data_IF_346937245155
#
_entry.id   IF_346937245155
#
_cell.length_a   1.000
_cell.length_b   1.000
_cell.length_c   1.000
_cell.angle_alpha   90.00
_cell.angle_beta   90.00
_cell.angle_gamma   90.00
#
_symmetry.space_group_name_H-M   'P 1'
#
loop_
_entity.id
_entity.type
_entity.pdbx_description
1 polymer ?
#
# COMPACT_ATOMS: atom_id res chain seq x y z
N UNK A 1 5.09 -7.85 15.34
CA UNK A 1 5.00 -6.73 14.14
C UNK A 1 5.29 -7.28 12.91
N UNK A 2 5.09 -7.79 11.99
CA UNK A 2 5.74 -7.27 10.67
C UNK A 2 5.68 -6.39 10.03
N UNK A 3 6.67 -6.36 9.19
CA UNK A 3 7.14 -5.22 8.02
C UNK A 3 6.07 -5.12 7.18
N UNK A 4 5.35 -4.22 6.64
CA UNK A 4 4.90 -4.50 5.34
C UNK A 4 5.03 -2.92 4.29
N UNK A 5 5.26 -3.34 3.04
CA UNK A 5 5.18 -2.32 1.86
C UNK A 5 4.22 -2.23 1.05
N UNK A 6 3.36 -1.35 0.94
CA UNK A 6 2.21 -1.67 -0.03
C UNK A 6 2.12 -0.51 -1.45
N UNK A 7 2.46 -0.33 -2.34
CA UNK A 7 2.33 0.57 -3.39
C UNK A 7 0.99 0.34 -4.02
N UNK A 8 0.38 1.49 -4.20
CA UNK A 8 -0.82 1.86 -4.76
C UNK A 8 -0.35 2.24 -6.02
N UNK A 9 -1.34 2.48 -7.40
CA UNK A 9 -1.40 2.97 -8.26
C UNK A 9 -2.06 4.56 -8.48
N UNK A 10 -1.74 5.62 -8.74
CA UNK A 10 -1.50 7.25 -8.57
C UNK A 10 -3.37 6.80 -9.18
N UNK A 11 -3.71 5.87 -9.74
CA UNK A 11 -5.13 6.19 -10.62
C UNK A 11 -5.98 5.75 -9.15
N UNK A 12 -5.81 4.29 -8.19
CA UNK A 12 -6.59 3.83 -7.21
C UNK A 12 -6.00 4.80 -6.11
N UNK A 13 -5.26 5.77 -6.00
CA UNK A 13 -4.91 6.55 -4.20
C UNK A 13 -5.91 6.69 -3.40
N UNK A 14 -7.38 7.43 -4.00
CA UNK A 14 -8.42 7.92 -3.42
C UNK A 14 -9.28 6.30 -2.86
N UNK A 15 -9.62 5.16 -3.38
CA UNK A 15 -10.04 3.72 -3.15
C UNK A 15 -9.39 3.65 -2.18
N UNK A 16 -7.73 3.23 -2.01
CA UNK A 16 -7.02 2.56 -1.55
C UNK A 16 -7.00 3.67 -0.29
N UNK A 17 -6.74 4.66 0.04
CA UNK A 17 -7.11 5.80 1.08
C UNK A 17 -8.32 5.21 2.05
N UNK A 18 -9.68 4.79 1.37
CA UNK A 18 -10.73 4.10 2.09
C UNK A 18 -10.54 2.74 2.29
N UNK A 19 -10.10 2.22 1.73
CA UNK A 19 -9.95 1.08 2.17
C UNK A 19 -8.68 0.79 3.38
N UNK A 20 -7.81 2.06 3.64
CA UNK A 20 -6.74 2.04 4.78
C UNK A 20 -7.44 2.97 5.91
N UNK A 21 -8.74 3.90 5.73
CA UNK A 21 -9.59 3.99 6.88
C UNK A 21 -9.94 2.83 7.40
N UNK A 22 -10.65 1.75 6.36
CA UNK A 22 -11.44 0.99 7.47
C UNK A 22 -10.76 0.21 8.11
N UNK A 23 -9.46 -0.42 7.27
CA UNK A 23 -8.65 -1.77 8.23
C UNK A 23 -7.55 -0.58 9.05
N UNK A 24 -7.51 0.28 9.02
CA UNK A 24 -6.68 1.16 10.03
C UNK A 24 -7.14 1.38 11.19
N UNK A 25 -6.54 1.88 11.93
CA UNK A 25 -7.03 2.26 13.44
C UNK A 25 -7.24 4.04 14.04
N UNK A 26 -7.79 4.93 12.56
CA UNK A 26 -7.64 6.15 12.98
C UNK A 26 -8.27 6.76 11.72
N UNK A 27 -9.03 7.87 12.04
CA UNK A 27 -9.91 8.26 10.64
C UNK A 27 -8.44 8.92 9.57
N UNK A 28 -7.80 9.30 10.47
CA UNK A 28 -5.88 9.83 9.62
C UNK A 28 -5.27 8.71 8.58
N UNK A 29 -5.44 7.41 8.79
CA UNK A 29 -5.18 6.66 8.00
C UNK A 29 -5.53 6.54 6.80
N UNK A 30 -6.63 7.68 6.53
CA UNK A 30 -6.86 8.18 5.09
C UNK A 30 -6.52 8.82 4.30
N UNK A 31 -5.43 9.47 4.68
CA UNK A 31 -4.61 9.97 4.24
C UNK A 31 -2.79 9.36 3.81
N UNK A 32 -3.21 7.55 4.18
CA UNK A 32 -1.76 7.09 3.95
C UNK A 32 -0.94 7.20 2.57
N UNK A 33 -1.82 7.01 1.98
CA UNK A 33 -1.23 6.87 0.08
C UNK A 33 -1.03 8.21 -0.26
N UNK A 34 -2.01 9.34 0.09
CA UNK A 34 -1.96 10.40 -0.26
C UNK A 34 -0.59 11.47 0.11
N UNK A 35 -0.03 11.02 0.94
CA UNK A 35 1.12 11.62 1.69
C UNK A 35 2.25 10.74 1.47
N UNK A 36 2.18 9.28 0.75
CA UNK A 36 3.10 8.42 0.88
C UNK A 36 3.95 8.39 -0.86
N UNK A 37 5.43 8.94 -0.92
CA UNK A 37 5.97 9.32 -1.52
C UNK A 37 5.74 8.40 -3.31
N UNK A 38 5.52 9.17 -4.33
CA UNK A 38 5.63 8.39 -5.61
C UNK A 38 6.67 7.87 -6.24
N UNK A 39 6.65 7.12 -6.38
CA UNK A 39 7.85 5.90 -7.10
C UNK A 39 7.06 5.08 -8.58
N UNK A 40 7.58 5.19 -9.29
CA UNK A 40 7.26 4.10 -10.74
C UNK A 40 6.12 4.66 -11.36
N UNK A 41 5.12 5.21 -10.91
CA UNK A 41 3.48 5.29 -10.56
C UNK A 41 2.85 4.90 -9.55
N UNK A 42 3.26 4.61 -8.56
CA UNK A 42 3.05 4.41 -7.80
C UNK A 42 2.98 4.95 -5.87
N UNK A 43 2.01 5.17 -5.34
CA UNK A 43 2.28 5.59 -4.00
C UNK A 43 2.89 4.42 -3.06
N UNK A 44 4.13 4.64 -2.72
CA UNK A 44 4.80 3.60 -1.39
C UNK A 44 4.73 4.05 -0.54
N UNK A 45 3.49 3.35 0.67
CA UNK A 45 3.74 3.67 2.21
C UNK A 45 4.47 2.25 2.82
N UNK A 46 5.10 2.23 3.70
CA UNK A 46 5.78 1.21 4.42
C UNK A 46 5.59 1.45 5.98
N UNK A 47 5.25 0.14 6.55
CA UNK A 47 5.20 0.39 7.43
C UNK A 47 4.69 -1.10 8.95
N UNK A 48 4.61 -1.05 9.79
CA UNK A 48 4.66 -2.26 11.00
C UNK A 48 3.19 -2.61 11.05
N UNK A 49 2.90 -3.80 11.03
CA UNK A 49 1.33 -4.40 10.97
C UNK A 49 1.28 -5.41 12.02
N UNK A 50 0.28 -5.96 12.27
CA UNK A 50 -0.16 -6.75 13.24
C UNK A 50 -0.04 -8.84 12.06
N UNK A 51 0.31 -9.89 12.86
CA UNK A 51 0.21 -10.83 12.39
C UNK A 51 -1.07 -10.99 11.51
N UNK A 52 -2.00 -10.51 11.99
CA UNK A 52 -3.59 -10.55 11.61
C UNK A 52 -3.88 -9.97 10.36
N UNK A 53 -2.66 -8.93 10.22
CA UNK A 53 -3.15 -7.75 9.29
C UNK A 53 -3.59 -8.52 7.78
N UNK A 54 -2.84 -9.51 7.21
CA UNK A 54 -3.05 -10.46 6.14
C UNK A 54 -4.44 -10.94 6.28
N UNK A 55 -4.57 -11.52 7.19
CA UNK A 55 -5.62 -12.15 7.25
C UNK A 55 -7.17 -11.30 7.15
N UNK A 56 -6.90 -10.04 7.87
CA UNK A 56 -8.01 -9.00 8.34
C UNK A 56 -8.24 -8.28 6.41
N UNK A 57 -7.22 -8.14 6.29
CA UNK A 57 -7.02 -7.16 4.91
C UNK A 57 -7.87 -8.11 3.86
N UNK A 58 -8.27 -9.24 3.86
CA UNK A 58 -9.51 -10.34 3.41
C UNK A 58 -10.78 -10.48 4.00
N UNK A 59 -10.87 -10.08 4.98
CA UNK A 59 -12.51 -10.39 5.88
C UNK A 59 -13.10 -9.10 5.20
N UNK A 60 -14.70 -9.55 5.16
CA UNK A 60 -15.73 -8.35 4.78
C UNK A 60 -15.39 -7.17 5.51
N UNK A 61 -15.16 -6.24 4.89
CA UNK A 61 -15.28 -4.72 5.36
C UNK A 61 -16.05 -4.57 6.14
N UNK A 62 -15.70 -3.65 7.61
CA UNK A 62 -16.84 -3.38 8.56
C UNK A 62 -16.79 -1.57 8.59
N UNK A 63 -17.74 -1.47 8.55
CA UNK A 63 -17.84 0.15 8.58
C UNK A 63 -17.29 1.22 9.89
N UNK A 64 -15.93 1.52 10.28
CA UNK A 64 -15.51 2.68 10.65
C UNK A 64 -16.43 3.33 11.46
N UNK A 65 -16.23 3.74 12.90
CA UNK A 65 -17.01 4.82 13.28
C UNK A 65 -16.95 6.04 13.06
N UNK A 66 -15.62 6.31 12.16
CA UNK A 66 -15.06 7.88 12.15
C UNK A 66 -15.40 8.20 10.36
N UNK A 67 -16.29 6.80 9.74
CA UNK A 67 -16.61 6.65 8.38
C UNK A 67 -15.91 6.61 6.84
N UNK A 68 -16.30 5.92 6.26
CA UNK A 68 -15.60 5.48 4.77
C UNK A 68 -16.38 5.37 3.68
N UNK A 69 -15.77 5.79 2.47
CA UNK A 69 -16.34 5.16 1.49
C UNK A 69 -16.29 3.50 1.32
N UNK A 70 -17.59 2.90 2.06
CA UNK A 70 -17.40 1.56 1.46
C UNK A 70 -17.85 0.87 0.46
N UNK A 71 -17.80 1.67 -0.76
CA UNK A 71 -18.01 1.06 -2.19
C UNK A 71 -16.24 0.99 -2.77
N UNK A 72 -15.84 2.20 -2.23
CA UNK A 72 -14.58 2.63 -2.51
C UNK A 72 -13.29 1.87 -2.46
N UNK A 73 -13.78 1.66 -1.03
CA UNK A 73 -12.99 0.75 -0.02
C UNK A 73 -12.87 -0.87 -0.62
N UNK A 74 -14.38 -1.18 -0.78
CA UNK A 74 -14.65 -2.69 -1.47
C UNK A 74 -13.86 -2.83 -2.79
N UNK A 75 -14.14 -2.22 -3.69
CA UNK A 75 -13.43 -1.89 -4.95
C UNK A 75 -11.44 -1.82 -4.75
N UNK A 76 -10.79 -1.18 -4.07
CA UNK A 76 -9.86 -1.31 -3.63
C UNK A 76 -8.97 -2.48 -2.70
N UNK A 77 -10.05 -2.88 -2.40
CA UNK A 77 -9.87 -4.10 -1.78
C UNK A 77 -10.01 -5.54 -2.65
N UNK A 78 -11.00 -5.53 -3.80
CA UNK A 78 -10.50 -6.33 -4.64
C UNK A 78 -9.32 -6.08 -5.84
N UNK A 79 -8.59 -4.87 -5.86
CA UNK A 79 -7.45 -4.89 -6.34
C UNK A 79 -6.07 -4.89 -5.86
N UNK A 80 -6.50 -5.42 -4.18
CA UNK A 80 -4.60 -6.06 -3.21
C UNK A 80 -4.65 -7.26 -4.09
N UNK A 81 -3.23 -7.45 -4.25
CA UNK A 81 -2.44 -8.51 -4.49
C UNK A 81 -1.54 -8.67 -3.35
N UNK A 82 -1.27 -10.06 -2.61
CA UNK A 82 -0.53 -9.70 -1.86
C UNK A 82 0.70 -10.47 -2.65
N UNK A 83 1.69 -10.02 -2.76
CA UNK A 83 3.29 -10.38 -2.95
C UNK A 83 4.14 -10.99 -2.48
N UNK A 84 4.20 -12.36 -2.37
CA UNK A 84 4.92 -13.09 -1.25
C UNK A 84 6.46 -13.12 -1.74
N UNK A 85 7.47 -13.17 -1.21
CA UNK A 85 8.53 -13.01 -1.39
C UNK A 85 9.03 -14.38 -2.06
N UNK A 86 9.64 -14.39 -2.73
CA UNK A 86 10.73 -15.74 -3.50
C UNK A 86 10.88 -16.51 -2.30
N UNK A 87 10.98 -17.79 -2.17
CA UNK A 87 11.16 -18.96 -1.53
C UNK A 87 12.71 -19.07 -2.70
N UNK A 88 13.94 -19.72 -1.56
CA UNK A 88 15.09 -20.21 -2.56
C UNK A 88 14.80 -21.34 -3.60
N UNK A 89 15.17 -20.48 -4.69
CA UNK A 89 14.71 -21.52 -5.87
C UNK A 89 13.69 -21.57 -6.87
N UNK A 90 12.60 -20.48 -6.13
CA UNK A 90 11.56 -20.12 -6.86
C UNK A 90 12.08 -19.04 -8.13
N UNK A 91 11.14 -19.21 -9.08
CA UNK A 91 11.14 -17.88 -10.06
C UNK A 91 10.75 -16.29 -9.54
N UNK A 92 11.24 -15.26 -9.46
CA UNK A 92 9.99 -14.45 -9.04
C UNK A 92 8.74 -13.91 -9.65
N UNK A 93 8.29 -13.89 -8.58
CA UNK A 93 6.61 -13.61 -8.49
C UNK A 93 6.43 -12.75 -9.76
N UNK A 94 5.51 -12.88 -10.81
CA UNK A 94 5.33 -11.68 -11.29
C UNK A 94 4.32 -10.65 -10.72
N UNK A 95 4.59 -9.37 -11.08
CA UNK A 95 4.43 -8.33 -10.53
C UNK A 95 3.41 -7.74 -11.42
N UNK A 96 1.38 -8.10 -11.21
CA UNK A 96 0.57 -7.22 -11.70
C UNK A 96 0.72 -5.97 -11.90
N UNK A 97 0.92 -5.17 -12.86
CA UNK A 97 0.13 -3.77 -13.64
C UNK A 97 -0.88 -3.33 -12.84
N UNK A 98 -1.09 -2.26 -12.63
CA UNK A 98 -2.25 -1.24 -12.04
C UNK A 98 -2.73 -1.78 -10.87
N UNK A 99 -2.38 -2.91 -10.26
CA UNK A 99 -3.01 -3.34 -9.30
C UNK A 99 -2.23 -2.67 -7.76
N UNK A 100 -3.27 -2.87 -6.72
CA UNK A 100 -2.37 -2.39 -5.25
C UNK A 100 -1.62 -4.02 -5.14
N UNK A 101 -0.44 -3.32 -4.79
CA UNK A 101 0.92 -4.35 -4.67
C UNK A 101 0.93 -4.73 -2.74
N UNK A 102 0.94 -5.63 -2.39
CA UNK A 102 1.37 -5.46 -0.56
C UNK A 102 2.25 -6.70 -0.78
N UNK A 103 3.54 -6.31 -0.21
CA UNK A 103 4.68 -7.35 0.36
C UNK A 103 4.92 -7.17 2.09
N UNK A 104 4.79 -8.60 2.69
CA UNK A 104 4.97 -8.31 3.81
C UNK A 104 6.18 -9.46 4.33
N UNK A 105 6.57 -8.70 5.34
CA UNK A 105 7.95 -9.70 5.66
C UNK A 105 9.04 -9.28 5.67
N UNK A 106 9.24 -8.22 4.55
CA UNK A 106 10.37 -7.62 3.58
C UNK A 106 10.86 -6.51 4.07
N UNK A 107 11.97 -5.49 4.69
CA UNK A 107 12.15 -4.81 5.12
C UNK A 107 12.33 -3.28 3.24
N UNK A 108 11.64 -2.54 3.65
CA UNK A 108 11.20 -1.70 2.43
C UNK A 108 11.82 -1.48 1.40
N UNK A 109 13.12 -1.42 1.47
CA UNK A 109 14.32 -1.30 0.65
C UNK A 109 14.07 -2.36 -0.36
N UNK A 110 14.14 -3.50 0.11
CA UNK A 110 14.10 -4.84 -0.44
C UNK A 110 12.79 -5.25 -1.16
N UNK A 111 11.82 -4.89 -0.18
CA UNK A 111 10.39 -4.88 -1.06
C UNK A 111 9.97 -4.14 -2.20
N UNK A 112 10.60 -2.90 -1.93
CA UNK A 112 10.98 -2.06 -3.54
C UNK A 112 11.45 -2.63 -4.39
N UNK A 113 12.78 -3.21 -4.25
CA UNK A 113 13.46 -3.95 -5.41
C UNK A 113 12.44 -5.29 -5.92
N UNK A 114 12.08 -5.91 -4.84
CA UNK A 114 11.30 -6.79 -5.37
C UNK A 114 10.27 -6.49 -6.27
N UNK A 115 9.41 -5.21 -5.80
CA UNK A 115 8.21 -4.86 -6.98
C UNK A 115 9.12 -4.19 -8.09
N UNK A 116 10.03 -3.61 -8.69
CA UNK A 116 11.01 -3.36 -9.69
C UNK A 116 10.66 -1.78 -9.12
N UNK A 117 10.09 -1.28 -8.20
CA UNK A 117 10.25 0.27 -7.87
C UNK A 117 11.74 0.74 -7.37
N UNK A 118 12.32 1.52 -8.19
CA UNK A 118 13.49 2.50 -7.72
C UNK A 118 13.68 2.85 -6.39
N UNK A 119 14.48 3.90 -6.49
CA UNK A 119 14.54 5.11 -5.63
C UNK A 119 13.63 5.79 -5.46
N UNK A 120 12.65 6.57 -4.69
CA UNK A 120 11.98 7.79 -4.92
C UNK A 120 12.47 8.83 -5.21
N UNK A 121 12.16 9.39 -6.50
CA UNK A 121 12.53 10.77 -6.59
C UNK A 121 12.60 11.58 -5.31
N UNK A 122 13.64 12.67 -5.24
CA UNK A 122 13.94 13.16 -4.16
C UNK A 122 12.44 14.41 -4.39
N UNK A 123 11.98 14.77 -2.89
CA UNK A 123 11.27 15.33 -2.66
C UNK A 123 11.71 16.50 -3.80
N UNK A 124 10.80 17.12 -4.59
CA UNK A 124 10.88 18.61 -5.50
C UNK A 124 10.91 19.75 -4.11
N UNK A 125 11.95 20.10 -3.98
CA UNK A 125 11.70 21.68 -2.99
C UNK A 125 11.32 22.27 -3.84
N UNK A 126 10.62 22.99 -2.99
CA UNK A 126 9.56 24.27 -3.95
C UNK A 126 10.56 25.36 -3.07
N UNK A 127 11.20 26.05 -3.89
CA UNK A 127 12.25 26.95 -3.73
C UNK A 127 11.18 27.84 -3.26
N UNK A 128 10.80 28.85 -2.71
CA UNK A 128 10.07 29.60 -1.88
C UNK A 128 10.60 31.03 -3.11
N UNK A 129 9.18 31.09 -3.94
CA UNK A 129 10.26 32.91 -4.85
C UNK A 129 10.20 33.45 -4.36
N UNK A 130 11.01 34.25 -4.17
CA UNK A 130 11.70 35.52 -3.22
C UNK A 130 10.95 36.89 -4.20
#
# INVERSE_FOLDING_TARGET
MIPVTIAVPVALISAANHLARVIGYSEADGETFSLAPVVGGYAVASGLVAPAFVSDAFQPLIEPEWGADMVAAAEAQAEVVLIEPPVADDPPPEIPEGKILAVVGLDPPAARALLGLGEPLAPVELEPEA
#
